data_IF_588759870807
#
_entry.id   IF_588759870807
#
_cell.length_a   1.000
_cell.length_b   1.000
_cell.length_c   1.000
_cell.angle_alpha   90.00
_cell.angle_beta   90.00
_cell.angle_gamma   90.00
#
_symmetry.space_group_name_H-M   'P 1'
#
loop_
_entity.id
_entity.type
_entity.pdbx_description
1 polymer ?
#
# COMPACT_ATOMS: atom_id res chain seq x y z
N UNK A 1 -28.18 -28.00 2.97
CA UNK A 1 -27.26 -27.84 2.07
C UNK A 1 -27.44 -27.60 0.44
N UNK A 2 -27.32 -26.56 -0.19
CA UNK A 2 -27.89 -26.35 -1.54
C UNK A 2 -26.79 -26.34 -2.33
N UNK A 3 -25.94 -27.71 -3.20
CA UNK A 3 -25.19 -28.04 -3.92
C UNK A 3 -25.66 -26.73 -5.69
N UNK A 4 -24.64 -25.88 -5.97
CA UNK A 4 -25.38 -25.39 -7.49
C UNK A 4 -24.42 -25.95 -8.19
N UNK A 5 -25.03 -26.96 -9.45
CA UNK A 5 -24.59 -27.38 -10.72
C UNK A 5 -23.79 -26.04 -11.91
N UNK A 6 -23.08 -25.10 -11.63
CA UNK A 6 -22.67 -24.42 -12.45
C UNK A 6 -20.74 -24.24 -12.09
N UNK A 7 -20.00 -24.42 -13.27
CA UNK A 7 -18.75 -24.00 -13.15
C UNK A 7 -18.66 -22.87 -12.47
N UNK A 8 -18.59 -22.14 -11.41
CA UNK A 8 -18.14 -20.91 -10.93
C UNK A 8 -16.70 -20.78 -10.84
N UNK A 9 -16.21 -20.18 -12.04
CA UNK A 9 -14.74 -19.46 -11.79
C UNK A 9 -14.61 -18.63 -11.21
N UNK A 10 -13.95 -19.13 -10.01
CA UNK A 10 -13.62 -18.51 -9.00
C UNK A 10 -12.33 -17.28 -9.36
N UNK A 11 -12.33 -16.50 -10.71
CA UNK A 11 -11.23 -16.00 -10.58
C UNK A 11 -11.27 -14.77 -9.62
N UNK A 12 -10.68 -15.17 -8.59
CA UNK A 12 -10.93 -13.89 -7.33
C UNK A 12 -9.44 -13.08 -7.87
N UNK A 13 -8.87 -12.60 -8.71
CA UNK A 13 -7.92 -11.60 -9.15
C UNK A 13 -7.80 -10.64 -8.20
N UNK A 14 -7.09 -10.46 -7.57
CA UNK A 14 -6.86 -9.13 -6.31
C UNK A 14 -6.15 -8.31 -7.41
N UNK A 15 -6.88 -6.90 -7.70
CA UNK A 15 -5.86 -6.40 -8.05
C UNK A 15 -6.14 -5.06 -6.97
N UNK A 16 -4.46 -4.78 -6.64
CA UNK A 16 -4.44 -3.62 -5.54
C UNK A 16 -3.53 -2.10 -6.51
N UNK A 17 -4.25 -0.88 -6.11
CA UNK A 17 -3.34 0.32 -6.44
C UNK A 17 -2.70 1.01 -5.20
N UNK A 18 -1.59 1.21 -5.56
CA UNK A 18 -0.35 1.90 -4.83
C UNK A 18 -1.28 3.16 -4.41
N UNK A 19 -1.68 3.51 -3.43
CA UNK A 19 -2.23 4.65 -2.71
C UNK A 19 -1.24 6.03 -2.82
N UNK A 20 -0.16 6.19 -3.72
CA UNK A 20 1.00 7.31 -3.51
C UNK A 20 1.18 7.16 -4.98
N UNK A 21 1.43 6.28 -5.94
CA UNK A 21 1.76 6.21 -6.87
C UNK A 21 1.06 6.03 -8.02
N UNK A 22 -0.64 5.20 -7.93
CA UNK A 22 -1.26 5.05 -8.66
C UNK A 22 -1.16 3.71 -9.23
N UNK A 23 0.33 2.81 -9.73
CA UNK A 23 0.78 1.76 -9.80
C UNK A 23 -0.61 0.59 -10.22
N UNK A 24 -1.23 0.13 -10.65
CA UNK A 24 -2.07 -1.24 -10.93
C UNK A 24 -0.62 -2.14 -10.34
N UNK A 25 -1.09 -3.17 -9.50
CA UNK A 25 -0.78 -4.65 -9.25
C UNK A 25 -1.21 -5.48 -9.54
N UNK A 26 -1.50 -6.38 -10.39
CA UNK A 26 -2.57 -7.79 -10.75
C UNK A 26 -2.03 -8.78 -9.75
N UNK A 27 -1.88 -8.88 -8.75
CA UNK A 27 -1.64 -9.92 -7.33
C UNK A 27 -2.69 -11.18 -7.90
N UNK A 28 -2.27 -12.22 -8.81
CA UNK A 28 -3.02 -13.41 -9.10
C UNK A 28 -2.43 -14.47 -7.95
N UNK A 29 -3.22 -14.66 -7.09
CA UNK A 29 -2.87 -15.84 -6.44
C UNK A 29 -1.16 -15.78 -5.38
N UNK A 30 -0.94 -14.85 -5.36
CA UNK A 30 0.38 -14.57 -4.91
C UNK A 30 -0.13 -13.28 -3.60
N UNK A 31 1.60 -13.64 -2.75
CA UNK A 31 1.36 -13.33 -1.43
C UNK A 31 1.74 -11.49 -2.19
N UNK A 32 0.73 -10.25 -1.74
CA UNK A 32 1.11 -9.25 -2.16
C UNK A 32 2.38 -8.55 -1.55
N UNK A 33 3.14 -8.88 -0.56
CA UNK A 33 4.14 -8.61 -0.18
C UNK A 33 5.14 -9.36 -0.87
N UNK A 34 5.08 -10.27 -1.45
CA UNK A 34 6.60 -10.54 -2.09
C UNK A 34 6.88 -10.04 -3.53
N UNK A 35 7.97 -10.93 -3.98
CA UNK A 35 7.94 -10.53 -5.45
C UNK A 35 7.70 -10.75 -6.31
N UNK A 36 6.29 -10.29 -7.48
CA UNK A 36 7.43 -8.84 -8.03
C UNK A 36 6.51 -7.88 -7.38
N UNK A 37 5.23 -8.35 -6.63
CA UNK A 37 4.37 -7.23 -6.40
C UNK A 37 4.91 -5.81 -4.91
N UNK A 38 6.09 -6.45 -4.11
CA UNK A 38 6.69 -5.55 -3.46
C UNK A 38 5.41 -4.75 -2.18
N UNK A 39 4.55 -4.97 -1.84
CA UNK A 39 3.70 -4.43 -1.38
C UNK A 39 3.30 -3.89 0.20
N UNK A 40 3.27 -3.50 0.43
CA UNK A 40 2.44 -3.35 1.97
C UNK A 40 1.33 -2.32 2.36
N UNK A 41 0.45 -3.00 3.46
CA UNK A 41 -0.08 -2.06 4.13
C UNK A 41 0.20 -2.00 5.69
N UNK A 42 0.05 -0.52 6.44
CA UNK A 42 0.38 0.38 7.55
C UNK A 42 -0.92 -0.61 8.17
N UNK A 43 -1.03 -0.49 9.72
CA UNK A 43 -1.57 -0.65 10.60
C UNK A 43 -3.15 -0.15 10.92
N UNK A 44 -3.38 1.31 9.95
CA UNK A 44 -5.00 2.15 9.50
C UNK A 44 -4.89 1.46 8.24
N UNK A 45 -4.22 0.35 7.38
CA UNK A 45 -4.96 0.19 6.32
C UNK A 45 -4.38 1.25 5.09
N UNK A 46 -3.73 1.48 5.08
CA UNK A 46 -3.22 2.08 4.28
C UNK A 46 -2.21 1.29 3.15
N UNK A 47 -2.53 0.97 2.01
CA UNK A 47 -1.64 -0.22 0.90
C UNK A 47 -0.64 0.85 0.15
N UNK A 48 0.33 0.65 0.03
CA UNK A 48 1.23 1.07 -0.52
C UNK A 48 2.49 0.06 -1.44
N UNK A 49 2.97 0.57 -2.55
CA UNK A 49 4.16 -0.42 -2.37
C UNK A 49 5.41 -0.19 -1.61
N UNK A 50 6.21 -1.23 -1.11
CA UNK A 50 7.94 -0.66 -0.28
C UNK A 50 8.44 0.20 -0.73
N UNK A 51 8.45 0.82 -1.58
CA UNK A 51 9.61 2.31 -2.59
C UNK A 51 8.68 3.19 -1.98
N UNK A 52 7.76 3.47 -1.46
CA UNK A 52 7.27 4.51 -0.74
C UNK A 52 7.04 4.63 0.70
N UNK A 53 8.04 3.40 1.49
CA UNK A 53 8.06 3.34 3.04
C UNK A 53 8.92 4.05 3.28
N UNK A 54 8.86 4.81 4.57
CA UNK A 54 9.59 5.89 4.86
C UNK A 54 10.71 4.71 6.25
N UNK A 55 11.42 5.55 6.09
CA UNK A 55 12.67 5.13 7.14
C UNK A 55 13.80 5.31 6.84
N UNK A 56 14.90 4.99 7.21
CA UNK A 56 15.99 4.15 6.41
C UNK A 56 15.94 2.33 7.18
N UNK A 57 16.94 1.83 6.22
CA UNK A 57 16.93 0.84 6.11
C UNK A 57 17.09 -0.31 7.67
N UNK A 58 18.07 0.72 8.59
CA UNK A 58 18.58 0.19 9.77
C UNK A 58 17.04 0.75 10.91
N UNK A 59 16.48 1.55 10.60
CA UNK A 59 15.36 1.61 11.63
C UNK A 59 13.79 0.67 10.77
N UNK A 60 13.65 0.19 9.54
CA UNK A 60 12.52 -0.78 9.40
C UNK A 60 13.44 -2.23 9.97
N UNK A 61 14.55 -2.41 9.80
CA UNK A 61 15.06 -3.90 10.61
C UNK A 61 15.08 -3.66 11.91
N UNK A 62 14.71 -2.54 12.75
CA UNK A 62 14.74 -2.36 13.84
C UNK A 62 13.16 -2.55 14.31
N UNK A 63 12.55 -2.36 13.60
CA UNK A 63 11.24 -2.35 13.79
C UNK A 63 10.71 -3.64 13.71
N UNK A 64 11.25 -4.01 12.43
CA UNK A 64 10.55 -5.54 12.26
C UNK A 64 11.22 -6.28 13.48
N UNK A 65 12.52 -6.19 14.10
CA UNK A 65 12.65 -6.75 15.13
C UNK A 65 11.80 -6.44 16.69
N UNK A 66 11.32 -5.38 16.58
CA UNK A 66 10.58 -5.32 17.53
C UNK A 66 8.83 -6.37 17.93
N UNK A 67 8.47 -6.15 16.46
CA UNK A 67 7.29 -7.13 16.03
C UNK A 67 7.35 -8.44 16.06
N UNK A 68 8.66 -8.97 15.98
CA UNK A 68 8.90 -9.99 16.34
C UNK A 68 9.09 -10.22 18.17
N UNK A 69 9.22 -9.54 18.93
CA UNK A 69 9.76 -9.54 20.31
C UNK A 69 8.31 -9.83 20.54
N UNK A 70 7.51 -9.21 20.61
CA UNK A 70 6.00 -8.61 20.50
C UNK A 70 4.70 -9.64 20.33
N UNK A 71 5.24 -10.72 19.66
CA UNK A 71 4.42 -11.51 18.92
C UNK A 71 4.11 -13.08 19.28
N UNK A 72 2.42 -13.23 20.21
CA UNK A 72 3.16 -14.02 21.13
C UNK A 72 2.44 -15.92 19.87
N UNK A 73 2.27 -15.38 18.57
CA UNK A 73 1.86 -16.38 17.52
C UNK A 73 3.22 -16.99 16.92
N UNK A 74 4.22 -16.27 17.25
CA UNK A 74 5.49 -16.44 16.23
C UNK A 74 6.62 -16.43 17.85
N UNK A 75 6.29 -17.61 18.43
CA UNK A 75 8.01 -18.42 18.92
C UNK A 75 8.80 -18.89 17.72
N UNK A 76 8.94 -17.97 17.25
CA UNK A 76 10.48 -18.74 16.57
C UNK A 76 11.34 -18.46 17.60
N UNK A 77 11.49 -19.38 18.04
CA UNK A 77 13.15 -19.70 19.31
C UNK A 77 14.28 -19.16 18.64
N UNK A 78 14.24 -18.72 17.49
CA UNK A 78 15.78 -18.18 17.04
C UNK A 78 15.52 -16.99 15.76
N UNK A 79 14.91 -15.96 15.38
CA UNK A 79 15.00 -14.58 15.32
C UNK A 79 16.06 -14.07 16.48
N UNK A 80 15.99 -14.25 17.63
CA UNK A 80 17.22 -13.75 18.15
C UNK A 80 18.56 -14.04 17.80
N UNK A 81 18.73 -14.85 16.91
CA UNK A 81 19.54 -15.35 15.82
C UNK A 81 20.33 -14.68 14.46
N UNK A 82 19.25 -13.56 13.65
CA UNK A 82 19.35 -13.35 12.45
C UNK A 82 20.43 -11.64 12.38
N UNK A 83 21.49 -11.65 12.09
CA UNK A 83 22.35 -10.94 11.81
C UNK A 83 21.34 -9.83 10.23
N UNK A 84 22.13 -8.86 11.30
CA UNK A 84 21.12 -7.48 9.80
C UNK A 84 21.52 -7.79 8.29
N UNK A 85 22.71 -8.11 8.23
CA UNK A 85 23.27 -8.90 6.96
C UNK A 85 21.86 -9.57 6.20
N UNK A 86 21.84 -10.72 6.76
CA UNK A 86 20.38 -11.90 6.33
C UNK A 86 19.37 -10.81 6.01
N UNK A 87 18.86 -10.05 6.87
CA UNK A 87 17.42 -9.60 6.63
C UNK A 87 17.81 -8.76 5.09
N UNK A 88 19.15 -8.06 5.70
CA UNK A 88 19.25 -7.06 4.23
C UNK A 88 18.92 -8.01 2.75
N UNK A 89 19.90 -8.95 2.77
CA UNK A 89 19.62 -9.91 1.73
C UNK A 89 18.32 -10.36 1.40
N UNK A 90 17.57 -10.62 2.04
CA UNK A 90 15.96 -10.48 2.11
C UNK A 90 15.38 -9.51 1.35
N UNK A 91 15.35 -8.44 1.66
CA UNK A 91 14.76 -7.13 1.54
C UNK A 91 15.29 -6.72 0.03
N UNK A 92 16.48 -6.94 -0.16
CA UNK A 92 16.79 -6.46 -1.78
C UNK A 92 16.72 -7.17 -2.86
N UNK A 93 16.52 -9.17 -2.29
CA UNK A 93 16.06 -10.37 -3.10
C UNK A 93 15.08 -9.81 -3.96
N UNK A 94 15.33 -9.57 -5.03
CA UNK A 94 14.56 -9.80 -6.47
C UNK A 94 14.06 -11.37 -6.82
N UNK A 95 13.04 -11.80 -6.67
CA UNK A 95 12.78 -13.73 -6.20
C UNK A 95 12.46 -13.41 -7.99
N UNK A 96 14.05 -14.10 -8.74
CA UNK A 96 13.61 -14.46 -10.04
C UNK A 96 13.28 -16.02 -10.09
N UNK A 97 12.89 -16.40 -9.01
CA UNK A 97 12.71 -18.35 -8.79
C UNK A 97 13.67 -18.89 -8.45
N UNK A 98 14.87 -18.66 -8.43
CA UNK A 98 16.21 -19.58 -8.37
C UNK A 98 16.97 -19.13 -7.07
N UNK A 99 16.44 -18.81 -5.89
CA UNK A 99 16.88 -18.44 -5.12
C UNK A 99 16.72 -19.85 -4.10
N UNK A 100 17.81 -19.38 -2.69
CA UNK A 100 18.11 -20.57 -1.77
C UNK A 100 16.39 -20.59 -1.18
N UNK A 101 15.95 -21.80 -0.44
CA UNK A 101 14.59 -21.96 0.37
C UNK A 101 14.75 -20.98 1.52
N UNK A 102 14.27 -19.68 1.63
CA UNK A 102 13.97 -19.14 2.75
C UNK A 102 13.41 -20.15 3.59
N UNK A 103 14.01 -20.16 4.46
CA UNK A 103 12.92 -20.95 6.10
C UNK A 103 11.10 -20.50 5.50
N UNK A 104 10.56 -20.91 5.84
CA UNK A 104 9.41 -20.89 5.98
C UNK A 104 8.43 -19.91 6.79
N UNK A 105 9.13 -20.30 8.12
CA UNK A 105 8.59 -19.06 9.21
C UNK A 105 8.84 -17.84 8.70
N UNK A 106 10.43 -17.37 8.22
CA UNK A 106 11.28 -16.26 8.08
C UNK A 106 10.26 -15.79 6.94
N UNK A 107 9.59 -16.13 5.96
CA UNK A 107 9.31 -15.77 4.89
C UNK A 107 7.92 -15.31 5.66
N UNK A 108 7.20 -16.13 6.48
CA UNK A 108 5.67 -15.73 6.73
C UNK A 108 6.06 -14.63 8.32
N UNK A 109 7.27 -14.37 8.56
CA UNK A 109 7.51 -13.50 9.68
C UNK A 109 7.62 -11.79 8.42
N UNK A 110 8.41 -11.73 7.74
CA UNK A 110 8.31 -11.34 6.78
C UNK A 110 7.06 -10.47 6.31
N UNK A 111 6.59 -11.21 5.75
CA UNK A 111 4.82 -10.92 5.25
C UNK A 111 3.75 -10.30 5.86
N UNK A 112 4.07 -10.82 7.50
CA UNK A 112 3.05 -10.63 8.35
C UNK A 112 3.48 -9.03 8.68
N UNK A 113 4.72 -8.37 8.57
CA UNK A 113 5.16 -7.38 8.98
C UNK A 113 4.98 -6.62 7.75
N UNK A 114 4.85 -6.45 6.46
CA UNK A 114 4.79 -6.22 5.62
C UNK A 114 3.40 -5.83 5.51
N UNK A 115 2.78 -6.70 5.54
CA UNK A 115 1.03 -6.39 5.83
C UNK A 115 0.33 -5.58 7.03
N UNK A 116 0.71 -4.95 7.79
CA UNK A 116 0.93 -4.60 9.29
C UNK A 116 1.92 -3.40 9.92
N UNK A 117 2.69 -3.06 8.44
CA UNK A 117 3.47 -2.12 9.19
C UNK A 117 3.39 -0.83 10.31
N UNK A 118 4.51 -0.86 11.15
CA UNK A 118 3.66 0.48 11.77
C UNK A 118 3.61 1.54 11.13
N UNK A 119 3.03 2.57 11.69
CA UNK A 119 2.53 3.89 10.90
C UNK A 119 3.55 5.07 11.19
N UNK A 120 4.60 4.75 11.31
CA UNK A 120 5.67 5.60 11.77
C UNK A 120 6.55 5.63 9.89
N UNK A 121 6.68 4.07 9.82
CA UNK A 121 6.62 3.82 7.90
C UNK A 121 5.72 3.88 7.21
N UNK A 122 4.79 4.65 7.30
CA UNK A 122 3.57 4.81 6.44
C UNK A 122 3.41 6.71 6.23
N UNK A 123 3.62 6.91 4.73
CA UNK A 123 3.74 8.09 4.62
C UNK A 123 2.35 9.23 4.18
N UNK A 124 1.39 8.12 4.50
CA UNK A 124 -0.56 8.96 4.56
C UNK A 124 -0.17 8.98 6.53
N UNK A 125 -0.17 7.64 7.15
CA UNK A 125 0.15 8.04 8.72
C UNK A 125 0.45 9.38 9.41
N UNK A 126 1.83 9.61 8.70
CA UNK A 126 3.18 10.22 8.78
C UNK A 126 2.76 11.98 8.21
N UNK A 127 1.24 11.76 7.64
CA UNK A 127 1.41 13.14 6.76
C UNK A 127 2.16 13.42 5.87
N UNK A 128 2.87 13.23 5.76
CA UNK A 128 4.13 13.09 4.24
C UNK A 128 3.70 13.49 2.68
N UNK A 129 2.42 12.66 2.65
CA UNK A 129 1.71 12.26 1.72
C UNK A 129 -0.03 12.70 2.11
N UNK A 130 -0.28 14.05 1.56
CA UNK A 130 -2.21 13.87 1.57
C UNK A 130 -2.70 13.44 -0.05
N UNK A 131 -3.74 11.93 0.41
CA UNK A 131 -4.38 11.65 -1.02
C UNK A 131 -5.20 12.39 -1.20
N UNK A 132 -5.14 12.66 -3.06
CA UNK A 132 -5.92 13.17 -3.41
C UNK A 132 -7.52 12.96 -3.27
N UNK A 133 -7.79 11.99 -3.26
CA UNK A 133 -9.31 11.59 -2.36
C UNK A 133 -9.36 12.19 -0.92
N UNK A 134 -8.46 12.34 0.16
CA UNK A 134 -8.66 13.05 1.22
C UNK A 134 -8.52 14.73 0.91
N UNK A 135 -7.75 15.13 0.32
CA UNK A 135 -7.77 16.55 -0.23
C UNK A 135 -9.00 17.22 -0.90
N UNK A 136 -9.84 16.28 -1.78
CA UNK A 136 -10.85 16.43 -2.57
C UNK A 136 -11.93 16.27 -1.33
N UNK A 137 -12.16 15.61 -0.15
CA UNK A 137 -12.66 15.30 0.68
C UNK A 137 -12.53 16.36 1.65
N UNK A 138 -11.50 17.14 1.94
CA UNK A 138 -11.19 18.21 2.78
C UNK A 138 -11.62 19.44 2.20
N UNK A 139 -11.58 19.88 0.87
CA UNK A 139 -12.38 20.70 -0.11
C UNK A 139 -13.75 21.06 -0.03
N UNK A 140 -14.28 20.11 -0.22
CA UNK A 140 -15.77 19.52 0.01
C UNK A 140 -16.05 19.69 1.38
N UNK A 141 -15.36 19.88 2.04
CA UNK A 141 -15.96 20.01 3.85
C UNK A 141 -15.67 21.35 4.06
N UNK A 142 -15.16 21.85 3.28
CA UNK A 142 -14.42 23.34 3.71
C UNK A 142 -15.82 24.56 3.09
N UNK A 143 -16.41 25.36 3.64
CA UNK A 143 -16.87 26.65 2.93
C UNK A 143 -17.00 26.81 1.87
N UNK A 144 -15.95 26.63 0.97
CA UNK A 144 -15.61 27.20 -0.39
C UNK A 144 -16.10 26.84 -1.33
N UNK A 145 -17.18 25.33 -1.13
CA UNK A 145 -18.41 24.84 -2.07
C UNK A 145 -19.27 26.11 -2.97
N UNK A 146 -19.39 27.12 -1.85
CA UNK A 146 -20.77 28.10 -1.68
C UNK A 146 -19.50 29.27 -3.04
N UNK A 147 -18.44 29.28 -2.61
CA UNK A 147 -17.50 30.52 -3.16
C UNK A 147 -17.23 30.23 -4.62
N UNK A 148 -16.75 28.54 -4.83
CA UNK A 148 -16.19 28.42 -6.09
C UNK A 148 -17.17 28.18 -6.88
N UNK A 149 -18.54 28.06 -6.45
CA UNK A 149 -19.81 27.73 -7.24
C UNK A 149 -20.34 29.39 -8.05
N UNK A 150 -19.82 30.43 -6.96
CA UNK A 150 -20.34 31.73 -7.37
C UNK A 150 -18.97 32.20 -8.29
N UNK A 151 -17.83 32.20 -8.26
CA UNK A 151 -16.87 32.00 -8.84
C UNK A 151 -17.01 31.53 -10.51
N UNK A 152 -17.49 30.28 -10.51
CA UNK A 152 -17.49 29.69 -12.05
C UNK A 152 -18.92 30.19 -12.80
N UNK A 153 -19.90 30.45 -11.83
CA UNK A 153 -21.17 31.54 -12.47
C UNK A 153 -20.53 32.77 -13.05
N UNK A 154 -19.71 33.57 -12.23
CA UNK A 154 -19.37 34.65 -12.59
C UNK A 154 -18.22 34.92 -13.77
N UNK A 155 -17.68 33.69 -13.80
CA UNK A 155 -16.43 33.54 -14.66
C UNK A 155 -16.82 32.96 -15.97
N UNK A 156 -18.10 32.40 -16.10
CA UNK A 156 -18.65 31.85 -17.24
C UNK A 156 -19.86 31.92 -17.76
N UNK A 157 -20.07 32.44 -19.19
CA UNK A 157 -21.26 32.71 -19.27
C UNK A 157 -22.37 31.63 -19.73
N UNK A 158 -21.78 30.28 -20.20
CA UNK A 158 -22.73 29.53 -19.85
C UNK A 158 -21.84 27.74 -19.71
N UNK A 159 -22.62 26.65 -19.31
CA UNK A 159 -22.03 25.52 -19.03
C UNK A 159 -21.36 24.96 -19.61
N UNK A 160 -21.74 24.82 -20.85
CA UNK A 160 -20.61 24.72 -21.94
C UNK A 160 -18.96 25.07 -22.33
N UNK A 161 -19.13 26.68 -22.11
CA UNK A 161 -17.65 27.24 -22.02
C UNK A 161 -17.40 27.19 -20.89
N UNK A 162 -17.92 26.15 -19.85
CA UNK A 162 -16.79 26.02 -18.32
C UNK A 162 -16.43 24.41 -19.07
N UNK A 163 -17.28 23.12 -19.26
CA UNK A 163 -16.55 22.31 -19.87
C UNK A 163 -15.50 22.37 -20.80
N UNK A 164 -15.47 23.07 -21.99
CA UNK A 164 -14.38 23.60 -22.54
C UNK A 164 -12.93 23.84 -21.91
N UNK A 165 -13.24 24.51 -21.12
CA UNK A 165 -12.14 25.03 -20.36
C UNK A 165 -11.65 23.95 -19.31
N UNK A 166 -12.68 23.03 -18.65
CA UNK A 166 -11.80 21.60 -18.26
C UNK A 166 -11.12 20.92 -19.36
N UNK A 167 -12.07 20.75 -20.07
CA UNK A 167 -10.66 19.89 -21.10
C UNK A 167 -9.53 20.65 -21.33
N UNK A 168 -10.10 21.48 -22.09
CA UNK A 168 -8.34 22.15 -22.49
C UNK A 168 -7.44 21.78 -20.99
N UNK A 169 -7.35 21.51 -20.12
CA UNK A 169 -6.40 21.22 -18.91
C UNK A 169 -5.85 19.99 -18.02
N UNK A 170 -7.12 19.55 -18.94
CA UNK A 170 -6.62 17.78 -18.36
C UNK A 170 -5.67 17.24 -19.41
N UNK A 171 -5.44 17.67 -20.75
CA UNK A 171 -3.87 17.80 -21.61
C UNK A 171 -3.08 18.20 -20.75
#
# INVERSE_FOLDING_TARGET
MKVRTGFVSNSSSASFFCAICDKLYDVMDGDPTSSPYRLSTCKNFHGFCIEHMLGSEERILELMRETVIKSPTHHIDNIDLMSTEQLKELFERDDDGRGEFIDERLYLFISEFFTSIPEELCPICSFKIIRDKDLQKYLLATSVKKEVAEEIKRKFSSFQEFLTFLREREE
#
